data_IF_169764286039
#
_entry.id   IF_169764286039
#
_cell.length_a   1.000
_cell.length_b   1.000
_cell.length_c   1.000
_cell.angle_alpha   90.00
_cell.angle_beta   90.00
_cell.angle_gamma   90.00
#
_symmetry.space_group_name_H-M   'P 1'
#
loop_
_entity.id
_entity.type
_entity.pdbx_description
1 polymer ?
#
# COMPACT_ATOMS: atom_id res chain seq x y z
N UNK A 1 -22.24 7.35 11.06
CA UNK A 1 -21.54 7.54 12.31
C UNK A 1 -20.72 9.33 12.27
N UNK A 2 -21.25 9.28 13.71
CA UNK A 2 -20.28 11.11 13.56
C UNK A 2 -19.07 11.04 14.92
N UNK A 3 -17.99 11.34 14.14
CA UNK A 3 -16.42 11.10 14.99
C UNK A 3 -16.03 12.56 15.25
N UNK A 4 -15.95 13.27 16.69
CA UNK A 4 -15.01 14.33 16.59
C UNK A 4 -13.80 14.03 17.20
N UNK A 5 -13.03 14.86 16.25
CA UNK A 5 -11.34 14.50 16.77
C UNK A 5 -11.42 15.84 17.20
N UNK A 6 -10.60 16.21 18.68
CA UNK A 6 -10.40 17.69 19.66
C UNK A 6 -8.95 17.41 20.01
N UNK A 7 -8.47 18.84 20.74
CA UNK A 7 -7.00 19.11 20.79
C UNK A 7 -6.10 18.58 20.25
N UNK A 8 -6.20 19.09 18.85
CA UNK A 8 -5.60 18.56 17.80
C UNK A 8 -4.08 19.46 17.66
N UNK A 9 -3.33 19.74 18.09
CA UNK A 9 -1.63 20.54 18.39
C UNK A 9 -1.50 20.83 16.70
N UNK A 10 -1.28 19.75 15.83
CA UNK A 10 -1.23 20.12 14.06
C UNK A 10 -2.15 18.69 13.35
N UNK A 11 -3.29 20.08 12.93
CA UNK A 11 -3.72 19.35 11.76
C UNK A 11 -3.48 19.55 10.13
N UNK A 12 -3.11 19.06 9.44
CA UNK A 12 -2.93 18.98 7.96
C UNK A 12 -3.78 19.05 7.04
N UNK A 13 -4.42 20.10 6.29
CA UNK A 13 -5.67 20.00 5.35
C UNK A 13 -4.92 20.41 4.33
N UNK A 14 -5.88 20.19 2.88
CA UNK A 14 -5.69 20.22 1.83
C UNK A 14 -6.96 21.47 1.77
N UNK A 15 -6.16 22.59 1.47
CA UNK A 15 -7.18 23.84 1.34
C UNK A 15 -6.71 24.42 -0.12
N UNK A 16 -5.91 23.64 -1.12
CA UNK A 16 -5.13 24.38 -2.52
C UNK A 16 -6.53 24.16 -3.46
N UNK A 17 -7.95 22.83 -3.10
CA UNK A 17 -8.65 22.47 -4.17
C UNK A 17 -8.24 21.84 -5.78
N UNK A 18 -7.01 21.68 -5.62
CA UNK A 18 -6.40 21.10 -6.46
C UNK A 18 -6.41 19.71 -6.58
N UNK A 19 -6.50 18.57 -7.51
CA UNK A 19 -6.66 17.51 -7.84
C UNK A 19 -5.51 17.01 -7.79
N UNK A 20 -3.89 17.56 -7.88
CA UNK A 20 -2.60 17.03 -7.50
C UNK A 20 -1.80 18.41 -7.46
N UNK A 21 -0.92 18.08 -6.72
CA UNK A 21 0.11 19.08 -6.08
C UNK A 21 1.22 18.67 -6.74
N UNK A 22 1.89 19.88 -7.80
CA UNK A 22 3.35 19.10 -8.55
C UNK A 22 4.91 19.89 -8.19
N UNK A 23 5.89 19.55 -8.03
CA UNK A 23 6.65 20.44 -8.09
C UNK A 23 7.22 21.20 -6.25
N UNK A 24 7.15 22.31 -6.74
CA UNK A 24 7.50 23.56 -5.21
C UNK A 24 6.05 23.28 -4.45
N UNK A 25 4.98 23.16 -5.20
CA UNK A 25 3.92 22.96 -4.68
C UNK A 25 3.61 21.90 -3.33
N UNK A 26 4.58 20.74 -3.39
CA UNK A 26 4.38 19.79 -2.33
C UNK A 26 4.88 20.38 -1.55
N UNK A 27 5.68 21.30 -1.50
CA UNK A 27 6.68 21.69 -0.14
C UNK A 27 5.33 22.43 0.96
N UNK A 28 4.73 22.99 0.07
CA UNK A 28 3.81 23.24 0.83
C UNK A 28 2.29 22.79 1.76
N UNK A 29 2.33 22.58 3.16
CA UNK A 29 1.41 22.38 3.67
C UNK A 29 0.43 22.98 4.34
N UNK A 30 -0.71 23.01 4.27
CA UNK A 30 -1.85 24.11 5.00
C UNK A 30 -1.72 23.50 6.33
N UNK A 31 -1.62 24.03 7.70
CA UNK A 31 -1.44 23.59 8.83
C UNK A 31 -2.50 24.76 9.58
N UNK A 32 -3.60 24.05 10.27
CA UNK A 32 -3.57 24.82 11.32
C UNK A 32 -3.41 23.84 12.85
N UNK A 33 -3.32 24.82 13.95
CA UNK A 33 -2.60 24.53 15.58
C UNK A 33 -3.98 24.36 16.44
N UNK A 34 -4.03 23.86 17.28
CA UNK A 34 -5.15 23.95 18.06
C UNK A 34 -6.41 24.13 17.36
N UNK A 35 -6.69 22.45 16.67
CA UNK A 35 -7.55 22.79 15.80
C UNK A 35 -8.59 21.37 16.47
N UNK A 36 -9.64 21.62 15.65
CA UNK A 36 -10.75 20.05 15.77
C UNK A 36 -11.09 19.85 14.58
N UNK A 37 -11.41 18.30 14.47
CA UNK A 37 -11.83 17.67 13.03
C UNK A 37 -13.23 16.87 13.06
N UNK A 38 -13.90 17.23 12.79
CA UNK A 38 -15.21 16.16 12.73
C UNK A 38 -15.82 16.10 11.21
N UNK A 39 -15.80 13.91 11.40
CA UNK A 39 -16.32 13.36 10.37
C UNK A 39 -17.28 12.86 10.59
N UNK A 40 -18.47 13.01 9.43
CA UNK A 40 -19.58 11.91 9.46
C UNK A 40 -19.75 11.11 8.25
N UNK A 41 -19.97 10.33 8.66
CA UNK A 41 -20.70 8.93 7.53
C UNK A 41 -19.30 8.85 6.62
N UNK A 42 -17.95 8.85 7.40
CA UNK A 42 -16.50 8.60 6.61
C UNK A 42 -16.26 9.36 6.14
N UNK A 43 -16.52 11.02 5.95
CA UNK A 43 -16.53 11.96 5.19
C UNK A 43 -16.12 13.26 6.07
N UNK A 44 -14.89 14.07 6.28
CA UNK A 44 -14.82 15.23 6.76
C UNK A 44 -16.11 16.22 6.82
N UNK A 45 -16.67 16.68 6.84
CA UNK A 45 -17.80 17.44 7.32
C UNK A 45 -17.16 19.02 7.72
N UNK A 46 -16.67 19.07 9.20
CA UNK A 46 -15.98 20.15 8.96
C UNK A 46 -14.33 20.45 10.04
N UNK A 47 -13.83 21.17 10.04
CA UNK A 47 -12.46 21.31 10.51
C UNK A 47 -12.64 22.80 11.18
N UNK A 48 -11.64 23.21 12.09
CA UNK A 48 -11.30 24.86 12.53
C UNK A 48 -10.50 24.53 13.56
N UNK A 49 -10.15 26.01 14.19
CA UNK A 49 -9.47 26.51 15.30
C UNK A 49 -10.47 27.23 16.73
N UNK A 50 -11.48 27.51 16.20
CA UNK A 50 -13.00 27.52 17.12
C UNK A 50 -13.25 26.74 17.96
N UNK A 51 -14.03 26.78 19.33
CA UNK A 51 -14.61 25.78 19.72
C UNK A 51 -15.43 24.86 19.06
N UNK A 52 -15.01 23.68 18.81
CA UNK A 52 -15.56 22.47 18.31
C UNK A 52 -17.18 22.53 18.87
N UNK A 53 -18.22 22.47 17.14
CA UNK A 53 -19.47 21.95 17.54
C UNK A 53 -20.34 21.26 18.46
N UNK A 54 -20.67 21.31 19.99
CA UNK A 54 -21.41 21.33 20.98
C UNK A 54 -22.13 19.99 20.20
N UNK A 55 -22.13 18.68 20.62
CA UNK A 55 -22.60 17.57 20.12
C UNK A 55 -24.23 17.71 20.95
N UNK A 56 -25.50 17.98 19.25
CA UNK A 56 -26.59 17.98 20.20
C UNK A 56 -26.80 16.53 20.63
N UNK A 57 -27.67 16.97 21.91
CA UNK A 57 -27.84 15.82 22.57
C UNK A 57 -29.17 14.73 21.65
N UNK A 58 -28.47 13.38 21.28
CA UNK A 58 -29.65 12.50 20.76
C UNK A 58 -29.27 12.20 19.67
N UNK A 59 -27.67 11.95 19.07
CA UNK A 59 -26.81 10.92 18.20
C UNK A 59 -25.64 10.73 18.63
N UNK A 60 -25.55 9.07 18.49
CA UNK A 60 -24.08 8.43 18.57
C UNK A 60 -22.78 9.29 18.03
N UNK A 61 -22.37 9.65 19.03
CA UNK A 61 -21.10 11.00 18.85
C UNK A 61 -20.24 10.22 19.77
N UNK A 62 -19.12 9.77 18.58
CA UNK A 62 -17.71 9.79 19.26
C UNK A 62 -16.91 10.29 19.49
N UNK A 63 -16.12 11.04 20.45
CA UNK A 63 -15.41 11.79 20.43
C UNK A 63 -13.61 11.25 20.81
N UNK A 64 -12.59 11.70 20.33
CA UNK A 64 -10.74 11.11 20.32
C UNK A 64 -10.56 12.52 20.39
N UNK A 65 -9.95 12.71 21.67
CA UNK A 65 -8.99 13.34 22.35
C UNK A 65 -7.17 13.27 21.51
N UNK A 66 -7.24 14.08 20.84
CA UNK A 66 -5.95 14.37 20.15
C UNK A 66 -4.20 14.47 20.82
N UNK A 67 -4.54 15.40 22.40
CA UNK A 67 -3.80 15.44 23.38
C UNK A 67 -2.57 16.53 22.53
N UNK A 68 -3.29 17.11 22.22
CA UNK A 68 -2.10 18.07 21.24
C UNK A 68 -1.64 16.97 20.13
N UNK A 69 -1.89 15.78 19.64
CA UNK A 69 -0.76 15.18 18.54
C UNK A 69 -0.94 16.12 17.58
N UNK A 70 -0.45 15.53 16.51
CA UNK A 70 -0.47 15.68 14.99
C UNK A 70 -1.70 14.70 13.78
N UNK A 71 -2.53 15.16 13.41
CA UNK A 71 -3.54 14.70 12.50
C UNK A 71 -3.02 14.80 10.98
N UNK A 72 -2.96 13.84 10.23
CA UNK A 72 -1.81 13.91 9.01
C UNK A 72 -2.92 13.02 7.94
N UNK A 73 -2.99 13.17 6.76
CA UNK A 73 -3.39 12.35 6.10
C UNK A 73 -2.79 11.01 6.10
N UNK A 74 -3.41 10.07 5.72
CA UNK A 74 -3.06 8.48 5.64
C UNK A 74 -1.94 8.40 4.62
N UNK A 75 -1.00 7.51 4.69
CA UNK A 75 -0.07 7.30 3.80
C UNK A 75 -1.11 6.74 2.29
N UNK A 76 -0.90 6.93 1.24
CA UNK A 76 -1.14 5.90 -0.08
C UNK A 76 -0.03 4.93 -0.45
N UNK A 77 0.44 3.68 -0.06
CA UNK A 77 1.31 3.07 -0.76
C UNK A 77 1.10 2.77 -2.40
N UNK A 78 1.94 3.37 -3.28
CA UNK A 78 1.42 3.43 -4.25
C UNK A 78 1.70 2.03 -5.28
N UNK A 79 3.12 1.19 -4.50
CA UNK A 79 3.73 0.01 -4.83
C UNK A 79 3.76 -0.88 -4.32
N UNK A 80 3.13 -2.14 -4.12
CA UNK A 80 3.80 -3.15 -2.89
C UNK A 80 3.34 -4.27 -3.85
N UNK A 81 3.95 -5.80 -3.29
CA UNK A 81 4.34 -6.46 -3.33
C UNK A 81 3.22 -7.75 -2.30
N UNK A 82 2.23 -7.25 -1.75
CA UNK A 82 1.64 -7.29 -0.62
C UNK A 82 1.49 -8.66 -0.02
N UNK A 83 1.04 -9.21 -1.38
CA UNK A 83 0.53 -10.85 -1.28
C UNK A 83 1.48 -12.21 -1.96
N UNK A 84 2.46 -12.22 -0.97
CA UNK A 84 3.27 -13.48 -1.15
C UNK A 84 3.34 -14.19 -0.41
N UNK A 85 3.88 -15.40 -0.82
CA UNK A 85 3.89 -16.85 -0.13
C UNK A 85 4.48 -16.77 1.44
N UNK A 86 5.86 -16.22 1.64
CA UNK A 86 6.86 -16.02 2.73
C UNK A 86 8.14 -15.00 2.68
N UNK A 87 8.45 -14.89 3.65
CA UNK A 87 9.62 -13.56 3.41
C UNK A 87 10.82 -13.74 3.02
N UNK A 88 11.66 -13.03 2.59
CA UNK A 88 12.76 -13.48 2.01
C UNK A 88 13.83 -12.92 3.21
N UNK A 89 13.71 -12.69 4.53
CA UNK A 89 14.79 -11.94 5.43
C UNK A 89 15.95 -12.73 5.47
N UNK A 90 15.89 -14.43 5.34
CA UNK A 90 17.19 -14.73 5.18
C UNK A 90 18.22 -14.38 4.21
N UNK A 91 17.75 -14.27 2.94
CA UNK A 91 18.30 -13.96 1.94
C UNK A 91 18.77 -12.79 1.98
N UNK A 92 18.22 -11.39 2.66
CA UNK A 92 18.88 -10.70 3.27
C UNK A 92 19.95 -10.31 3.76
N UNK A 93 20.16 -11.39 5.00
CA UNK A 93 21.11 -11.57 6.10
C UNK A 93 22.11 -12.07 5.03
N UNK A 94 22.26 -13.19 4.59
CA UNK A 94 23.08 -13.38 3.15
C UNK A 94 23.58 -12.44 2.14
N UNK A 95 22.66 -11.67 1.87
CA UNK A 95 23.21 -10.12 1.28
C UNK A 95 24.09 -9.52 2.21
N UNK A 96 24.20 -9.49 3.36
CA UNK A 96 24.91 -8.59 3.89
C UNK A 96 26.13 -9.18 4.40
N UNK A 97 25.97 -10.88 4.47
CA UNK A 97 27.04 -11.54 4.60
C UNK A 97 28.22 -11.68 3.47
N UNK A 98 28.20 -10.65 2.45
CA UNK A 98 28.64 -10.63 1.19
C UNK A 98 28.18 -12.07 0.12
N UNK A 99 27.65 -12.57 0.70
CA UNK A 99 26.82 -13.52 -0.15
C UNK A 99 26.28 -13.04 -1.94
N UNK A 100 26.71 -13.70 -3.26
CA UNK A 100 26.25 -12.81 -4.21
C UNK A 100 24.99 -13.64 -4.75
N UNK A 101 24.42 -12.74 -4.99
CA UNK A 101 22.89 -13.03 -5.46
C UNK A 101 23.02 -14.59 -6.74
N UNK A 102 23.83 -15.01 -7.26
CA UNK A 102 24.14 -16.23 -8.10
C UNK A 102 24.12 -17.37 -6.66
N UNK A 103 24.88 -17.01 -5.51
CA UNK A 103 25.00 -18.16 -4.50
C UNK A 103 23.56 -18.28 -3.99
N UNK A 104 22.90 -16.91 -3.55
CA UNK A 104 22.04 -16.98 -3.23
C UNK A 104 20.68 -17.86 -3.61
N UNK A 105 20.87 -17.35 -5.02
CA UNK A 105 20.05 -18.21 -5.86
C UNK A 105 20.04 -19.35 -5.87
N UNK A 106 20.89 -20.38 -6.21
CA UNK A 106 21.81 -21.82 -6.16
C UNK A 106 21.48 -22.35 -4.52
N UNK A 107 21.61 -21.43 -3.86
CA UNK A 107 20.88 -21.53 -2.42
C UNK A 107 19.13 -22.08 -2.37
N UNK A 108 18.79 -22.00 -3.22
CA UNK A 108 17.18 -21.93 -3.71
C UNK A 108 15.91 -20.74 -3.31
N UNK A 109 16.87 -19.51 -3.44
CA UNK A 109 16.47 -17.96 -3.71
C UNK A 109 16.40 -17.56 -4.14
N UNK A 110 15.70 -16.13 -3.93
CA UNK A 110 14.87 -15.55 -5.18
C UNK A 110 13.68 -15.89 -5.57
N UNK A 111 13.37 -14.98 -6.59
CA UNK A 111 11.56 -14.61 -7.19
C UNK A 111 11.23 -16.03 -7.38
N UNK A 112 11.86 -17.61 -7.95
CA UNK A 112 11.76 -18.78 -8.16
C UNK A 112 11.33 -19.60 -6.81
N UNK A 113 11.97 -19.38 -5.84
CA UNK A 113 11.90 -19.67 -4.32
C UNK A 113 10.41 -19.38 -3.92
N UNK A 114 10.27 -18.25 -3.95
CA UNK A 114 8.91 -17.11 -4.19
C UNK A 114 7.68 -17.78 -4.55
N UNK A 115 7.90 -18.14 -5.77
CA UNK A 115 6.69 -19.16 -6.78
C UNK A 115 6.43 -20.08 -6.16
N UNK A 116 7.62 -20.70 -6.11
CA UNK A 116 7.42 -22.53 -5.78
C UNK A 116 6.57 -22.05 -3.74
N UNK A 117 7.12 -21.45 -3.20
CA UNK A 117 6.00 -21.30 -1.87
C UNK A 117 4.55 -21.21 -2.22
N UNK A 118 4.37 -20.11 -3.29
CA UNK A 118 3.08 -19.57 -3.28
C UNK A 118 2.51 -20.83 -4.46
N UNK A 119 2.74 -21.20 -5.21
CA UNK A 119 2.18 -22.72 -5.50
C UNK A 119 1.80 -23.99 -4.78
N UNK A 120 2.35 -23.47 -3.20
CA UNK A 120 2.08 -24.89 -2.58
C UNK A 120 0.94 -24.39 -1.87
N UNK A 121 0.97 -23.20 -1.52
CA UNK A 121 -0.24 -22.08 -0.87
C UNK A 121 -1.94 -22.19 -1.28
N UNK A 122 -2.60 -22.59 0.07
CA UNK A 122 -4.28 -22.47 -0.66
C UNK A 122 -4.61 -20.91 -0.74
N UNK A 123 -5.34 -20.97 -1.92
CA UNK A 123 -6.00 -19.46 -1.42
C UNK A 123 -6.18 -18.56 -0.60
N UNK A 124 -6.65 -19.80 0.62
CA UNK A 124 -6.97 -19.51 2.06
C UNK A 124 -5.78 -18.71 2.84
N UNK A 125 -4.90 -19.70 2.83
CA UNK A 125 -3.54 -19.36 3.21
C UNK A 125 -3.27 -18.23 2.85
N UNK A 126 -2.69 -18.31 1.76
CA UNK A 126 -2.60 -17.09 1.04
C UNK A 126 -3.23 -15.56 1.34
N UNK A 127 -4.37 -15.35 1.16
CA UNK A 127 -5.53 -14.49 1.87
C UNK A 127 -5.63 -14.46 2.90
N UNK A 128 -5.58 -15.34 4.17
CA UNK A 128 -4.65 -14.92 5.73
C UNK A 128 -3.42 -14.57 6.14
N UNK A 129 -2.67 -14.88 5.60
CA UNK A 129 -1.34 -14.24 5.40
C UNK A 129 -1.28 -12.98 5.01
N UNK A 130 -1.71 -12.62 4.10
CA UNK A 130 -1.71 -11.40 3.57
C UNK A 130 -2.98 -10.08 4.26
N UNK A 131 -3.78 -10.49 4.64
CA UNK A 131 -4.38 -9.61 5.71
C UNK A 131 -3.89 -9.57 7.15
N UNK A 132 -3.23 -10.29 7.59
CA UNK A 132 -1.94 -9.91 8.40
C UNK A 132 -1.19 -8.84 8.06
N UNK A 133 -0.63 -8.77 6.82
CA UNK A 133 0.08 -7.58 6.50
C UNK A 133 -0.90 -6.43 6.05
N UNK A 134 -1.72 -6.17 5.46
CA UNK A 134 -2.62 -5.28 5.71
C UNK A 134 -2.83 -4.73 7.08
N UNK A 135 -3.49 -5.49 8.03
CA UNK A 135 -3.45 -5.17 9.51
C UNK A 135 -2.26 -4.12 10.27
N UNK A 136 -0.95 -4.78 9.90
CA UNK A 136 0.29 -4.16 10.03
C UNK A 136 0.50 -3.18 9.13
N UNK A 137 0.41 -2.48 7.46
CA UNK A 137 0.52 -1.26 7.22
C UNK A 137 -0.27 -0.04 7.72
N UNK A 138 -1.73 -0.55 7.45
CA UNK A 138 -2.69 0.18 8.69
C UNK A 138 -2.74 0.78 10.14
N UNK A 139 -1.88 -0.59 10.68
CA UNK A 139 -1.32 0.21 12.18
C UNK A 139 0.02 1.48 12.02
N UNK A 140 0.84 1.46 10.72
CA UNK A 140 1.36 2.08 10.80
C UNK A 140 1.84 3.42 10.17
N UNK A 141 0.02 3.69 9.62
CA UNK A 141 -0.79 4.60 8.47
C UNK A 141 -0.78 4.58 7.51
N UNK A 142 -0.63 3.85 6.93
CA UNK A 142 -1.41 3.48 5.48
C UNK A 142 -3.04 3.25 5.24
N UNK A 143 -3.55 4.21 4.57
CA UNK A 143 -4.70 4.16 4.43
C UNK A 143 -5.11 3.64 2.55
N UNK A 144 -4.63 3.81 1.95
CA UNK A 144 -4.57 3.40 0.80
C UNK A 144 -3.53 2.34 0.33
N UNK A 145 -3.74 0.99 -0.55
CA UNK A 145 -2.54 0.62 -0.95
C UNK A 145 -2.59 0.19 -2.85
N UNK A 146 -1.94 -0.16 -3.27
CA UNK A 146 -1.90 -1.05 -4.74
C UNK A 146 -0.79 -2.10 -4.05
N UNK A 147 -1.64 -3.13 -4.83
CA UNK A 147 -1.23 -4.49 -4.54
C UNK A 147 -0.76 -5.08 -6.19
N UNK A 148 0.15 -5.57 -6.27
CA UNK A 148 0.99 -6.29 -7.90
C UNK A 148 0.89 -7.80 -7.50
N UNK A 149 0.23 -8.70 -8.51
CA UNK A 149 0.79 -9.90 -8.94
C UNK A 149 2.37 -9.91 -9.32
N UNK A 150 2.30 -11.16 -9.82
CA UNK A 150 3.56 -11.02 -10.47
C UNK A 150 4.96 -12.63 -9.94
N UNK A 151 4.19 -13.10 -8.69
CA UNK A 151 5.08 -13.94 -8.13
C UNK A 151 4.47 -15.72 -8.92
N UNK A 152 3.46 -15.12 -9.69
CA UNK A 152 2.62 -17.11 -10.10
C UNK A 152 3.71 -17.51 -10.66
N UNK A 153 4.04 -16.68 -11.95
CA UNK A 153 4.90 -17.39 -12.62
C UNK A 153 4.08 -18.47 -13.92
N UNK A 154 2.89 -18.55 -13.67
CA UNK A 154 2.59 -19.56 -14.28
C UNK A 154 0.62 -18.99 -14.32
N UNK A 155 -0.08 -19.36 -15.28
CA UNK A 155 -1.62 -18.92 -15.30
C UNK A 155 -2.44 -18.84 -14.15
N UNK A 156 -1.71 -20.27 -13.72
CA UNK A 156 -2.66 -20.82 -12.50
C UNK A 156 -2.70 -19.98 -10.92
N UNK A 157 -1.15 -19.46 -11.15
CA UNK A 157 -0.79 -19.40 -9.13
C UNK A 157 -1.06 -17.69 -9.47
N UNK A 158 -0.62 -16.91 -10.65
CA UNK A 158 -1.34 -15.37 -10.92
C UNK A 158 -2.21 -15.69 -11.18
N UNK A 159 -3.31 -15.87 -11.50
CA UNK A 159 -4.67 -15.94 -11.38
C UNK A 159 -5.44 -15.81 -9.66
N UNK A 160 -4.30 -17.46 -9.02
CA UNK A 160 -4.71 -17.24 -7.61
C UNK A 160 -4.47 -16.23 -6.81
N UNK A 161 -3.57 -15.30 -7.34
CA UNK A 161 -2.75 -14.05 -6.40
C UNK A 161 -3.89 -13.13 -6.97
N UNK A 162 -4.56 -13.02 -8.32
CA UNK A 162 -5.12 -12.36 -8.41
C UNK A 162 -6.75 -12.07 -7.89
N UNK A 163 -7.23 -13.44 -7.52
CA UNK A 163 -8.37 -13.59 -6.98
C UNK A 163 -8.29 -13.40 -5.04
N UNK A 164 -6.80 -13.55 -4.75
CA UNK A 164 -6.81 -13.14 -3.34
C UNK A 164 -6.77 -11.43 -3.48
N UNK A 165 -6.24 -11.18 -4.30
CA UNK A 165 -6.17 -9.35 -4.13
C UNK A 165 -7.87 -8.77 -4.34
N UNK A 166 -8.68 -9.43 -4.96
CA UNK A 166 -9.40 -9.01 -5.24
C UNK A 166 -10.81 -9.63 -3.92
N UNK A 167 -10.32 -10.37 -3.52
CA UNK A 167 -10.97 -11.11 -2.11
C UNK A 167 -9.84 -9.76 -1.31
N UNK A 168 -9.01 -9.70 -0.91
CA UNK A 168 -8.91 -8.32 0.15
C UNK A 168 -9.17 -7.19 -0.17
N UNK A 169 -9.31 -6.71 -1.85
CA UNK A 169 -9.91 -5.50 -1.98
C UNK A 169 -11.51 -5.80 -1.51
N UNK A 170 -12.20 -6.12 -1.36
CA UNK A 170 -13.57 -6.32 -1.11
C UNK A 170 -13.38 -6.20 0.33
N UNK A 171 -12.91 -7.04 1.15
CA UNK A 171 -13.01 -7.28 2.76
C UNK A 171 -11.90 -6.07 3.55
N UNK A 172 -10.63 -5.96 2.98
CA UNK A 172 -9.94 -4.94 3.43
C UNK A 172 -11.20 -3.10 4.27
N UNK A 173 -10.54 -2.84 4.77
CA UNK A 173 -11.12 -1.60 5.45
C UNK A 173 -10.65 -0.01 4.87
N UNK A 174 -9.38 -0.55 4.09
CA UNK A 174 -8.44 0.95 3.17
C UNK A 174 -9.04 0.40 2.10
N UNK A 175 -8.84 1.25 0.94
CA UNK A 175 -8.93 0.86 -0.35
C UNK A 175 -7.63 0.16 -0.79
N UNK A 176 -7.64 -0.46 -1.84
CA UNK A 176 -7.03 -1.15 -2.82
C UNK A 176 -7.02 -1.52 -4.14
N UNK A 177 -5.86 -0.99 -4.51
CA UNK A 177 -5.94 -1.40 -6.22
C UNK A 177 -4.93 -2.04 -6.59
N UNK A 178 -5.26 -3.53 -7.74
CA UNK A 178 -4.55 -4.04 -8.20
C UNK A 178 -4.26 -3.82 -9.22
N UNK A 179 -2.57 -4.25 -9.86
CA UNK A 179 -1.98 -4.20 -10.97
C UNK A 179 -1.67 -5.96 -11.14
N UNK A 180 -2.03 -6.05 -12.28
CA UNK A 180 -1.44 -7.13 -13.27
C UNK A 180 0.03 -7.21 -13.39
N UNK A 181 0.85 -7.74 -12.79
CA UNK A 181 2.40 -7.92 -13.58
C UNK A 181 2.88 -9.27 -13.82
N UNK A 182 2.23 -9.78 -14.90
CA UNK A 182 2.40 -11.33 -15.05
C UNK A 182 3.53 -11.61 -16.10
N UNK A 183 4.20 -10.23 -16.51
CA UNK A 183 5.70 -10.60 -16.78
C UNK A 183 6.66 -9.69 -15.91
N UNK A 184 6.32 -9.96 -14.66
CA UNK A 184 7.17 -9.83 -13.47
C UNK A 184 8.54 -10.46 -13.71
N UNK A 185 8.64 -12.07 -13.84
CA UNK A 185 10.26 -12.01 -14.37
C UNK A 185 9.53 -13.49 -15.02
N UNK A 186 10.02 -13.72 -15.81
CA UNK A 186 10.74 -15.31 -16.79
C UNK A 186 10.39 -16.19 -16.01
N UNK A 187 9.44 -17.41 -16.58
CA UNK A 187 10.00 -18.91 -15.97
C UNK A 187 11.41 -19.13 -16.54
N UNK A 188 11.98 -20.34 -15.93
CA UNK A 188 13.64 -21.17 -16.50
C UNK A 188 13.12 -21.68 -17.74
N UNK A 189 12.10 -22.06 -18.13
CA UNK A 189 11.57 -22.94 -18.93
C UNK A 189 11.47 -22.16 -20.23
N UNK A 190 11.17 -21.05 -19.83
CA UNK A 190 10.89 -19.77 -20.80
C UNK A 190 12.14 -18.84 -21.19
N UNK A 191 13.04 -18.94 -20.77
CA UNK A 191 14.19 -18.07 -20.82
C UNK A 191 15.28 -18.20 -22.23
N UNK A 192 15.05 -17.59 -22.70
CA UNK A 192 15.77 -17.60 -24.17
C UNK A 192 17.29 -17.62 -23.42
N UNK A 193 18.67 -18.91 -23.76
CA UNK A 193 19.22 -19.05 -23.85
C UNK A 193 20.71 -17.51 -23.60
N UNK A 194 21.24 -17.52 -22.49
CA UNK A 194 22.09 -16.11 -21.79
C UNK A 194 22.78 -16.17 -22.92
N UNK A 195 22.31 -14.51 -23.79
CA UNK A 195 23.29 -13.87 -24.25
C UNK A 195 24.40 -14.44 -24.28
N UNK A 196 25.38 -14.92 -25.27
CA UNK A 196 26.60 -14.97 -25.12
C UNK A 196 27.34 -13.18 -24.51
N UNK A 197 27.85 -13.08 -23.64
CA UNK A 197 28.06 -11.98 -23.01
C UNK A 197 28.67 -10.86 -24.10
N UNK A 198 28.00 -10.17 -24.48
CA UNK A 198 29.03 -8.96 -25.02
C UNK A 198 30.13 -8.22 -24.82
N UNK A 199 31.47 -8.58 -25.89
CA UNK A 199 32.62 -8.40 -25.24
C UNK A 199 32.67 -6.95 -24.82
N UNK A 200 33.21 -6.10 -23.80
CA UNK A 200 33.25 -4.67 -23.31
C UNK A 200 33.44 -3.82 -24.42
N UNK A 201 33.12 -3.60 -25.21
CA UNK A 201 33.99 -2.63 -26.19
C UNK A 201 32.24 -2.45 -27.08
N UNK A 202 31.58 -0.97 -26.73
CA UNK A 202 30.55 0.16 -27.27
C UNK A 202 29.68 0.34 -26.39
N UNK A 203 29.90 1.76 -26.13
CA UNK A 203 28.68 2.68 -25.41
C UNK A 203 28.22 2.84 -26.51
N UNK A 204 26.22 2.54 -26.03
CA UNK A 204 25.53 2.49 -26.42
C UNK A 204 24.10 3.96 -25.53
N UNK A 205 23.89 4.40 -25.81
CA UNK A 205 23.16 5.35 -25.33
C UNK A 205 21.89 5.17 -25.55
N UNK A 206 21.11 4.75 -24.54
CA UNK A 206 19.29 4.86 -24.39
C UNK A 206 18.61 5.89 -24.49
N UNK A 207 17.77 5.67 -25.15
CA UNK A 207 17.01 7.37 -25.18
C UNK A 207 15.60 6.77 -25.16
N UNK A 208 14.87 7.13 -23.79
CA UNK A 208 13.84 6.89 -23.23
C UNK A 208 12.79 7.26 -24.34
N UNK A 209 11.65 5.89 -24.71
CA UNK A 209 10.62 6.51 -25.34
C UNK A 209 9.27 6.81 -24.51
N UNK A 210 8.91 7.50 -24.46
CA UNK A 210 7.56 7.74 -24.13
C UNK A 210 6.38 7.07 -23.84
N UNK A 211 6.00 6.56 -22.95
CA UNK A 211 4.55 5.17 -22.65
C UNK A 211 3.11 6.38 -22.85
N UNK A 212 2.03 6.26 -23.27
CA UNK A 212 1.59 6.43 -23.39
C UNK A 212 0.15 6.84 -22.42
N UNK A 213 -0.16 8.25 -21.53
CA UNK A 213 -0.88 8.75 -20.57
C UNK A 213 -1.91 7.71 -20.37
N UNK A 214 -2.35 7.13 -19.46
CA UNK A 214 -3.60 6.76 -18.76
C UNK A 214 -4.49 7.56 -18.83
N UNK A 215 -6.04 7.22 -18.89
CA UNK A 215 -6.62 7.83 -18.59
C UNK A 215 -7.42 8.20 -17.34
N UNK A 216 -8.59 9.07 -16.76
CA UNK A 216 -8.70 9.51 -15.59
C UNK A 216 -9.43 8.72 -14.88
N UNK A 217 -9.08 9.05 -13.89
CA UNK A 217 -9.95 7.48 -12.46
C UNK A 217 -10.60 8.80 -11.48
N UNK A 218 -11.35 9.33 -11.55
CA UNK A 218 -12.21 9.97 -10.85
C UNK A 218 -12.59 9.63 -9.67
N UNK A 219 -11.88 9.62 -8.35
CA UNK A 219 -12.50 8.62 -6.74
C UNK A 219 -12.11 9.78 -5.67
N UNK A 220 -12.87 10.35 -4.97
CA UNK A 220 -12.97 10.52 -3.87
C UNK A 220 -12.29 10.25 -2.91
N UNK A 221 -11.10 10.29 -1.87
CA UNK A 221 -10.65 9.96 -1.21
C UNK A 221 -11.55 9.62 0.14
N UNK A 222 -11.86 8.54 0.49
CA UNK A 222 -12.78 8.13 2.06
C UNK A 222 -11.22 8.22 2.95
N UNK A 223 -11.60 8.73 4.15
CA UNK A 223 -11.11 8.79 5.28
C UNK A 223 -11.30 7.56 5.87
N UNK A 224 -10.46 6.30 5.67
CA UNK A 224 -10.27 5.28 6.33
C UNK A 224 -9.40 4.52 7.63
N UNK A 225 -8.01 5.70 7.61
CA UNK A 225 -7.22 5.70 8.26
C UNK A 225 -7.27 5.09 10.02
N UNK A 226 -7.89 6.16 10.29
CA UNK A 226 -8.06 6.33 11.88
C UNK A 226 -8.58 5.62 12.85
N UNK A 227 -9.92 4.47 11.81
CA UNK A 227 -10.30 3.57 12.77
C UNK A 227 -10.08 2.37 13.24
N UNK A 228 -8.51 2.04 12.66
CA UNK A 228 -8.11 0.98 12.73
C UNK A 228 -7.28 0.26 13.90
N UNK A 229 -6.85 1.13 14.89
CA UNK A 229 -6.65 0.69 16.29
C UNK A 229 -7.18 0.33 17.48
N UNK A 230 -8.53 0.18 16.88
CA UNK A 230 -9.55 0.16 17.98
C UNK A 230 -10.72 -1.79 17.40
N UNK A 231 -9.77 -1.89 16.08
CA UNK A 231 -10.73 -3.30 15.46
C UNK A 231 -10.14 -4.34 16.30
N UNK A 232 -11.11 -5.26 16.82
CA UNK A 232 -10.51 -6.88 16.90
C UNK A 232 -9.98 -7.46 15.76
N UNK A 233 -8.89 -8.12 15.69
CA UNK A 233 -8.37 -9.30 14.45
C UNK A 233 -9.52 -9.76 13.96
N UNK A 234 -9.69 -9.40 13.07
CA UNK A 234 -10.33 -10.74 11.84
C UNK A 234 -9.63 -12.07 12.17
N UNK A 235 -10.69 -12.61 12.64
CA UNK A 235 -10.49 -14.08 12.69
C UNK A 235 -10.33 -14.59 10.81
N UNK A 236 -9.15 -15.15 10.83
CA UNK A 236 -9.27 -16.08 9.68
C UNK A 236 -9.60 -17.34 9.89
#
# INVERSE_FOLDING_TARGET
MRLLIKNIGLLAVDRHGKERLQGAEMQQLDILRDAWLLVEDGRFAAFGTEPPPTPSQGGGFRAVDAQGGAVLPSFCDSHTHLVYAGSREGEFVDKIRGLSYEEIARRGGGILNSAARLHELSEDELYCASMHRIDEIIRKGTGAVEIKSGYGLNTADELKMLRVIRRIKETAPIPVVSTFLGAHAVPRNLQPPSPLQPSPTGGGSWSAQSLPQSGEVGGGWEVVGFLAQHAPPRRC
#
